data_IF_770040209308
#
_entry.id   IF_770040209308
#
_cell.length_a   1.000
_cell.length_b   1.000
_cell.length_c   1.000
_cell.angle_alpha   90.00
_cell.angle_beta   90.00
_cell.angle_gamma   90.00
#
_symmetry.space_group_name_H-M   'P 1'
#
loop_
_entity.id
_entity.type
_entity.pdbx_description
1 polymer ?
#
# COMPACT_ATOMS: atom_id res chain seq x y z
N UNK A 1 -5.18 -19.54 12.94
CA UNK A 1 -4.12 -18.53 12.13
C UNK A 1 -5.02 -17.74 11.16
N UNK A 2 -6.00 -17.83 10.46
CA UNK A 2 -6.31 -16.63 9.66
C UNK A 2 -6.55 -15.60 10.48
N UNK A 3 -6.87 -15.02 11.30
CA UNK A 3 -6.98 -14.00 11.78
C UNK A 3 -5.40 -13.11 12.04
N UNK A 4 -4.44 -13.65 12.62
CA UNK A 4 -2.98 -13.45 12.55
C UNK A 4 -2.76 -13.07 11.19
N UNK A 5 -2.89 -13.70 10.33
CA UNK A 5 -2.56 -13.48 8.66
C UNK A 5 -2.96 -12.59 8.60
N UNK A 6 -4.52 -12.25 8.54
CA UNK A 6 -5.11 -11.19 7.88
C UNK A 6 -4.39 -9.68 8.66
N UNK A 7 -4.09 -9.82 9.90
CA UNK A 7 -3.51 -8.56 10.70
C UNK A 7 -2.05 -8.50 10.15
N UNK A 8 -1.39 -9.50 10.00
CA UNK A 8 0.26 -9.38 9.24
C UNK A 8 -0.15 -8.82 7.86
N UNK A 9 -0.96 -9.47 7.18
CA UNK A 9 -0.89 -8.83 5.66
C UNK A 9 -1.89 -7.14 5.76
N UNK A 10 -2.66 -6.75 6.37
CA UNK A 10 -2.25 -5.38 6.97
C UNK A 10 -2.00 -4.60 7.43
N UNK A 11 -0.98 -5.17 8.02
CA UNK A 11 0.45 -4.08 8.77
C UNK A 11 1.33 -3.95 7.47
N UNK A 12 1.31 -5.16 6.63
CA UNK A 12 2.19 -5.13 5.66
C UNK A 12 1.86 -4.56 4.42
N UNK A 13 0.68 -4.13 4.18
CA UNK A 13 0.31 -3.45 3.32
C UNK A 13 -0.04 -1.90 3.46
N UNK A 14 -0.31 -1.77 4.78
CA UNK A 14 -0.04 -0.05 5.36
C UNK A 14 1.51 0.25 5.37
N UNK A 15 2.17 -0.86 5.72
CA UNK A 15 3.70 -0.28 5.95
C UNK A 15 3.96 0.19 4.26
N UNK A 16 3.85 -0.69 3.10
CA UNK A 16 4.10 -0.53 1.99
C UNK A 16 3.22 0.87 0.97
N UNK A 17 2.06 1.08 1.66
CA UNK A 17 1.59 2.77 1.42
C UNK A 17 2.32 3.46 2.06
N UNK A 18 3.11 3.69 3.25
CA UNK A 18 3.71 4.58 3.87
C UNK A 18 5.19 4.90 3.15
N UNK A 19 5.48 3.60 2.88
CA UNK A 19 6.97 3.50 1.81
C UNK A 19 6.70 4.08 0.43
N UNK A 20 5.63 3.93 -0.23
CA UNK A 20 5.00 4.59 -1.51
C UNK A 20 5.15 6.11 -1.57
N UNK A 21 4.55 6.82 0.05
CA UNK A 21 4.56 7.99 -0.05
C UNK A 21 5.11 8.42 0.17
N UNK A 22 6.64 8.10 1.24
CA UNK A 22 7.66 8.66 2.08
C UNK A 22 8.74 8.42 0.28
N UNK A 23 8.62 7.80 -0.37
CA UNK A 23 9.61 7.76 -1.50
C UNK A 23 10.33 9.08 -2.19
N UNK A 24 9.08 9.68 -2.82
CA UNK A 24 9.07 10.74 -3.66
C UNK A 24 9.10 11.84 -3.03
N UNK A 25 9.83 11.94 -1.46
CA UNK A 25 9.98 13.80 -0.96
C UNK A 25 11.65 12.54 -0.02
N UNK A 26 11.81 11.45 -0.09
CA UNK A 26 13.30 10.93 -0.06
C UNK A 26 13.94 10.78 -0.95
N UNK A 27 14.00 10.69 -2.19
CA UNK A 27 14.55 10.90 -3.75
C UNK A 27 15.12 12.80 -3.76
N UNK A 28 15.62 12.71 -3.96
CA UNK A 28 16.20 13.90 -4.80
C UNK A 28 16.30 13.46 -6.36
N UNK A 29 14.63 14.19 -6.90
CA UNK A 29 14.86 13.62 -8.52
C UNK A 29 15.63 14.36 -9.33
N UNK A 30 16.31 15.63 -9.11
CA UNK A 30 17.57 16.15 -9.79
C UNK A 30 18.42 15.53 -9.63
N UNK A 31 19.16 15.03 -8.65
CA UNK A 31 20.40 14.25 -9.02
C UNK A 31 20.78 12.73 -8.85
N UNK A 32 20.49 11.55 -10.05
CA UNK A 32 20.77 10.75 -10.62
C UNK A 32 21.75 10.28 -9.39
N UNK A 33 22.30 10.88 -8.88
CA UNK A 33 23.41 9.85 -8.35
C UNK A 33 22.74 9.74 -6.57
N UNK A 34 21.40 10.23 -6.77
CA UNK A 34 20.57 10.03 -5.45
C UNK A 34 20.31 8.32 -5.81
N UNK A 35 19.58 8.27 -6.69
CA UNK A 35 18.94 7.01 -7.31
C UNK A 35 19.42 6.05 -8.24
N UNK A 36 20.92 6.35 -9.02
CA UNK A 36 21.33 5.26 -10.09
C UNK A 36 21.55 3.76 -8.82
N UNK A 37 21.96 3.60 -7.64
CA UNK A 37 22.11 2.27 -7.15
C UNK A 37 21.40 1.52 -6.16
N UNK A 38 20.02 2.70 -6.60
CA UNK A 38 18.48 2.31 -5.72
C UNK A 38 17.99 0.66 -7.05
N UNK A 39 17.15 0.12 -6.23
CA UNK A 39 16.65 -1.05 -7.10
C UNK A 39 15.10 -0.61 -8.03
N UNK A 40 15.52 -0.33 -9.11
CA UNK A 40 14.82 0.10 -10.13
C UNK A 40 15.79 1.31 -10.95
N UNK A 41 17.00 1.82 -10.35
CA UNK A 41 18.08 3.01 -10.89
C UNK A 41 18.38 2.12 -12.41
N UNK A 42 18.88 2.83 -13.48
CA UNK A 42 19.91 3.96 -12.92
C UNK A 42 18.30 5.03 -13.48
N UNK A 43 16.69 4.84 -14.22
CA UNK A 43 15.91 5.61 -13.93
C UNK A 43 14.98 5.81 -12.75
N UNK A 44 14.98 7.05 -12.73
CA UNK A 44 13.71 7.51 -11.99
C UNK A 44 12.51 6.59 -11.78
N UNK A 45 11.70 6.37 -13.10
CA UNK A 45 10.72 5.76 -13.49
C UNK A 45 10.91 4.03 -13.35
N UNK A 46 11.84 3.36 -13.04
CA UNK A 46 12.21 2.13 -12.46
C UNK A 46 12.26 1.91 -10.97
N UNK A 47 13.16 2.99 -10.26
CA UNK A 47 13.10 3.18 -9.00
C UNK A 47 11.54 3.37 -8.42
N UNK A 48 10.62 4.52 -9.13
CA UNK A 48 9.72 4.69 -8.46
C UNK A 48 8.62 3.72 -8.81
N UNK A 49 9.28 2.63 -9.99
CA UNK A 49 7.79 1.64 -9.72
C UNK A 49 8.25 0.58 -8.61
N UNK A 50 9.33 0.54 -8.25
CA UNK A 50 9.49 -0.52 -7.40
C UNK A 50 9.26 -0.29 -6.12
N UNK A 51 9.37 0.50 -5.76
CA UNK A 51 9.37 1.36 -4.56
C UNK A 51 7.59 1.76 -4.19
N UNK A 52 7.13 2.17 -5.45
CA UNK A 52 5.65 3.24 -5.14
C UNK A 52 4.44 1.81 -5.26
N UNK A 53 4.73 1.37 -6.83
CA UNK A 53 3.48 0.20 -6.90
C UNK A 53 2.83 -0.43 -6.33
N UNK A 54 3.63 -1.18 -5.23
CA UNK A 54 3.49 -2.31 -4.48
C UNK A 54 2.57 -1.56 -3.41
N UNK A 55 2.90 0.25 -2.88
CA UNK A 55 1.99 0.96 -2.00
C UNK A 55 0.66 1.23 -2.90
N UNK A 56 0.88 1.51 -3.91
CA UNK A 56 -0.38 1.29 -4.79
C UNK A 56 -1.58 0.33 -4.59
N UNK A 57 -1.11 -0.94 -5.00
CA UNK A 57 -1.52 -2.00 -5.38
C UNK A 57 -2.18 -2.15 -3.32
N UNK A 58 -1.24 -1.85 -2.11
CA UNK A 58 -1.71 -2.33 -1.62
C UNK A 58 -3.00 -1.61 -0.72
N UNK A 59 -2.73 -0.37 -1.17
CA UNK A 59 -3.69 1.04 -0.94
C UNK A 59 -4.92 0.16 -2.22
N UNK A 60 -5.00 -0.28 -2.74
CA UNK A 60 -6.59 -0.15 -3.31
C UNK A 60 -7.16 -1.43 -2.72
N UNK A 61 -6.39 -2.36 -2.46
CA UNK A 61 -6.50 -4.20 -1.90
C UNK A 61 -7.43 -3.53 -0.53
N UNK A 62 -6.50 -2.89 0.46
CA UNK A 62 -7.08 -1.86 1.89
C UNK A 62 -8.59 -1.66 1.67
N UNK A 63 -8.78 -0.67 0.76
CA UNK A 63 -9.65 -0.03 0.05
C UNK A 63 -10.93 -0.91 0.19
N UNK A 64 -10.52 -1.92 -1.05
CA UNK A 64 -12.03 -2.72 -1.37
C UNK A 64 -11.90 -3.65 -0.52
N UNK A 65 -10.92 -4.00 0.68
CA UNK A 65 -11.39 -5.39 1.73
C UNK A 65 -12.39 -4.25 2.72
N UNK A 66 -12.04 -2.91 2.97
CA UNK A 66 -12.82 -2.04 4.09
C UNK A 66 -13.75 -1.71 3.31
N UNK A 67 -13.96 -1.26 1.84
CA UNK A 67 -16.06 -1.48 1.43
C UNK A 67 -16.16 -2.54 1.32
N UNK A 68 -15.95 -3.82 1.42
CA UNK A 68 -16.34 -5.09 0.85
C UNK A 68 -16.70 -5.59 2.72
N UNK A 69 -16.20 -5.31 4.03
CA UNK A 69 -16.50 -5.41 5.21
C UNK A 69 -17.49 -4.98 5.11
N UNK A 70 -17.86 -3.02 4.91
CA UNK A 70 -18.85 -2.10 5.36
C UNK A 70 -19.98 -2.91 4.97
N UNK A 71 -20.25 -3.12 3.49
CA UNK A 71 -21.55 -3.33 2.72
C UNK A 71 -21.93 -5.03 3.70
N UNK A 72 -20.87 -5.66 4.12
CA UNK A 72 -21.12 -6.46 4.87
C UNK A 72 -21.92 -6.73 6.01
N UNK A 73 -21.84 -5.77 6.86
CA UNK A 73 -22.28 -4.89 7.96
C UNK A 73 -23.92 -4.51 7.59
N UNK A 74 -23.85 -3.47 6.51
CA UNK A 74 -25.46 -2.93 6.20
C UNK A 74 -26.39 -3.70 5.86
N UNK A 75 -26.23 -5.26 5.74
CA UNK A 75 -27.20 -6.20 5.64
C UNK A 75 -27.75 -6.89 6.77
N UNK A 76 -27.40 -6.23 8.04
CA UNK A 76 -27.92 -7.09 9.40
C UNK A 76 -29.18 -6.38 9.43
N UNK A 77 -30.15 -7.00 9.69
CA UNK A 77 -31.54 -6.00 9.47
C UNK A 77 -31.55 -6.09 10.88
N UNK A 78 -32.23 -5.14 11.98
CA UNK A 78 -32.56 -4.70 13.23
C UNK A 78 -33.91 -5.47 13.20
N UNK A 79 -33.82 -6.72 13.66
CA UNK A 79 -34.92 -7.22 13.93
C UNK A 79 -35.46 -7.74 15.25
N UNK A 80 -35.74 -6.39 16.06
CA UNK A 80 -36.74 -6.39 16.46
C UNK A 80 -36.58 -6.83 18.22
N UNK A 81 -36.98 -5.55 19.43
CA UNK A 81 -37.41 -5.86 20.50
C UNK A 81 -38.33 -4.74 20.09
#
# INVERSE_FOLDING_TARGET
>A
MKKILSVLLGLLGLYLVGRAIAEPFIIDVGDPTSYHLDWGGPSLVGVLAVHCLPGVVSAVLLVVAARRWSRGRASQPQVQA
#
